data_IF_482530945606
#
_entry.id   IF_482530945606
#
_cell.length_a   1.000
_cell.length_b   1.000
_cell.length_c   1.000
_cell.angle_alpha   90.00
_cell.angle_beta   90.00
_cell.angle_gamma   90.00
#
_symmetry.space_group_name_H-M   'P 1'
#
loop_
_entity.id
_entity.type
_entity.pdbx_description
1 polymer ?
#
# COMPACT_ATOMS: atom_id res chain seq x y z
N UNK A 1 47.06 -34.16 -43.43
CA UNK A 1 46.19 -35.00 -42.42
C UNK A 1 45.76 -34.00 -41.73
N UNK A 2 44.43 -33.26 -41.25
CA UNK A 2 44.05 -32.19 -40.13
C UNK A 2 43.96 -32.84 -39.26
N UNK A 3 43.85 -32.45 -37.96
CA UNK A 3 43.93 -32.75 -36.46
C UNK A 3 43.38 -30.89 -36.05
N UNK A 4 41.80 -31.14 -36.43
CA UNK A 4 41.25 -29.74 -35.80
C UNK A 4 41.08 -30.43 -33.95
N UNK A 5 41.59 -28.92 -33.23
CA UNK A 5 41.09 -29.43 -31.49
C UNK A 5 39.91 -28.45 -31.32
N UNK A 6 38.98 -29.45 -31.14
CA UNK A 6 37.34 -28.43 -30.67
C UNK A 6 37.97 -28.15 -29.01
N UNK A 7 37.95 -26.48 -29.36
CA UNK A 7 37.72 -26.16 -27.46
C UNK A 7 35.97 -25.97 -27.74
N UNK A 8 35.89 -26.60 -26.82
CA UNK A 8 34.31 -26.30 -26.08
C UNK A 8 34.37 -25.39 -24.90
N UNK A 9 33.75 -23.71 -25.83
CA UNK A 9 33.56 -22.87 -24.70
C UNK A 9 32.68 -23.20 -24.48
N UNK A 10 32.61 -23.62 -22.89
CA UNK A 10 30.92 -23.56 -22.33
C UNK A 10 30.59 -21.93 -21.75
N UNK A 11 29.56 -21.57 -22.92
CA UNK A 11 29.08 -20.05 -22.35
C UNK A 11 27.90 -20.81 -21.11
N UNK A 12 28.26 -20.31 -20.02
CA UNK A 12 26.97 -20.41 -18.83
C UNK A 12 26.22 -18.75 -18.82
N UNK A 13 25.59 -18.50 -19.41
CA UNK A 13 24.47 -17.43 -19.65
C UNK A 13 23.58 -17.66 -18.51
N UNK A 14 24.05 -16.99 -17.37
CA UNK A 14 22.92 -17.05 -16.23
C UNK A 14 21.61 -16.06 -17.03
N UNK A 15 20.93 -16.63 -17.20
CA UNK A 15 19.30 -15.89 -16.72
C UNK A 15 19.31 -15.17 -16.07
N UNK A 16 19.54 -14.14 -15.54
CA UNK A 16 18.76 -12.92 -14.46
C UNK A 16 17.69 -12.32 -15.32
N UNK A 17 16.18 -13.30 -14.59
CA UNK A 17 15.22 -13.19 -14.86
C UNK A 17 15.30 -11.79 -14.18
N UNK A 18 15.17 -10.47 -15.15
CA UNK A 18 14.20 -9.22 -14.52
C UNK A 18 12.90 -9.48 -13.93
N UNK A 19 13.27 -9.98 -12.45
CA UNK A 19 11.76 -9.28 -11.63
C UNK A 19 11.20 -8.09 -11.83
N UNK A 20 10.81 -7.81 -12.49
CA UNK A 20 10.18 -6.79 -13.01
C UNK A 20 8.92 -6.63 -12.13
N UNK A 21 9.21 -6.26 -10.54
CA UNK A 21 8.17 -5.66 -9.70
C UNK A 21 7.18 -5.43 -10.37
N UNK A 22 5.95 -5.20 -10.67
CA UNK A 22 4.85 -4.97 -11.01
C UNK A 22 4.12 -4.32 -9.76
N UNK A 23 3.87 -2.72 -9.78
CA UNK A 23 3.70 -2.00 -8.66
C UNK A 23 1.84 -0.87 -9.13
N UNK A 24 0.92 -0.88 -8.30
CA UNK A 24 0.60 -0.12 -8.36
C UNK A 24 -0.70 -0.06 -7.26
N UNK A 25 -1.28 1.29 -6.88
CA UNK A 25 -1.89 1.50 -5.97
C UNK A 25 -2.74 2.49 -5.96
N UNK A 26 -4.16 2.44 -4.91
CA UNK A 26 -4.79 3.77 -4.78
C UNK A 26 -3.77 4.71 -4.10
N UNK A 27 -4.55 6.55 -4.60
CA UNK A 27 -3.93 7.29 -4.29
C UNK A 27 -4.82 8.31 -3.47
N UNK A 28 -6.05 8.36 -4.05
CA UNK A 28 -7.30 8.68 -3.08
C UNK A 28 -8.32 8.17 -3.11
N UNK A 29 -9.19 8.06 -1.86
CA UNK A 29 -8.62 8.46 -0.53
C UNK A 29 -7.60 7.82 -0.52
N UNK A 30 -6.59 9.05 0.72
CA UNK A 30 -5.20 8.80 1.14
C UNK A 30 -4.91 7.50 1.63
N UNK A 31 -4.12 6.16 1.16
CA UNK A 31 -3.65 5.40 1.79
C UNK A 31 -2.95 5.44 2.74
N UNK A 32 -3.47 4.01 3.64
CA UNK A 32 -2.83 3.68 4.91
C UNK A 32 -0.82 4.16 4.38
N UNK A 33 -0.46 4.97 5.00
CA UNK A 33 1.19 4.76 4.75
C UNK A 33 2.45 3.88 5.67
N UNK A 34 3.00 3.14 5.51
CA UNK A 34 4.05 2.74 6.09
C UNK A 34 4.41 3.00 7.26
N UNK A 35 3.94 2.53 8.04
CA UNK A 35 4.57 3.44 9.31
C UNK A 35 5.83 2.56 10.20
N UNK A 36 6.48 3.05 10.94
CA UNK A 36 7.49 2.78 12.08
C UNK A 36 6.58 1.39 12.92
N UNK A 37 5.90 1.40 13.67
CA UNK A 37 4.95 0.13 13.96
C UNK A 37 5.09 -1.36 13.02
N UNK A 38 4.62 -0.85 11.65
CA UNK A 38 4.69 -1.70 10.68
C UNK A 38 5.76 -2.20 10.42
N UNK A 39 6.55 -1.41 10.02
CA UNK A 39 8.49 -1.75 10.13
C UNK A 39 8.73 -2.70 11.38
N UNK A 40 8.28 -2.19 12.43
CA UNK A 40 8.61 -3.14 13.51
C UNK A 40 7.79 -4.98 13.70
N UNK A 41 6.82 -4.68 13.23
CA UNK A 41 5.84 -5.96 12.90
C UNK A 41 6.34 -6.69 11.95
N UNK A 42 6.67 -6.17 10.73
CA UNK A 42 7.01 -6.84 9.45
C UNK A 42 8.98 -7.21 9.40
N UNK A 43 9.47 -6.12 10.21
CA UNK A 43 11.20 -6.62 10.53
C UNK A 43 11.76 -7.81 9.75
N UNK A 44 11.45 -8.97 10.01
CA UNK A 44 12.08 -10.10 9.87
C UNK A 44 11.02 -11.21 8.88
N UNK A 45 9.81 -10.60 8.38
CA UNK A 45 9.12 -11.40 7.58
C UNK A 45 9.54 -10.86 6.40
N UNK A 46 9.89 -9.55 6.13
CA UNK A 46 9.55 -8.99 4.56
C UNK A 46 10.74 -8.20 4.72
N UNK A 47 12.44 -8.35 5.45
CA UNK A 47 13.59 -8.08 5.32
C UNK A 47 14.33 -7.50 4.08
N UNK A 48 14.52 -6.30 3.22
CA UNK A 48 15.39 -5.91 2.25
C UNK A 48 14.03 -5.34 1.85
N UNK A 49 12.97 -5.54 1.97
CA UNK A 49 11.99 -4.56 1.06
C UNK A 49 12.10 -2.65 1.69
N UNK A 50 12.08 -1.92 0.99
CA UNK A 50 11.89 -0.94 1.25
C UNK A 50 10.79 -0.46 1.01
N UNK A 51 10.16 1.33 1.63
CA UNK A 51 8.88 1.23 1.63
C UNK A 51 8.12 1.31 0.94
N UNK A 52 8.73 1.91 -0.29
CA UNK A 52 8.23 2.10 -1.79
C UNK A 52 7.73 0.44 -1.92
N UNK A 53 8.42 -0.62 -1.67
CA UNK A 53 8.38 -1.67 -2.57
C UNK A 53 6.95 -2.80 -1.47
N UNK A 54 7.54 -2.20 -0.30
CA UNK A 54 6.08 -2.67 1.06
C UNK A 54 4.78 -1.96 0.84
N UNK A 55 4.57 -0.52 -0.16
CA UNK A 55 3.65 0.33 0.05
C UNK A 55 2.56 -0.58 -1.31
N UNK A 56 3.43 -0.91 -2.42
CA UNK A 56 2.68 -1.00 -3.34
C UNK A 56 2.89 -2.12 -4.66
N UNK A 57 3.91 -3.29 -3.89
CA UNK A 57 4.29 -4.25 -4.67
C UNK A 57 3.59 -5.56 -4.32
N UNK A 58 3.10 -6.75 -5.24
CA UNK A 58 2.17 -7.45 -4.90
C UNK A 58 2.43 -8.46 -4.17
N UNK A 59 1.65 -8.88 -3.34
CA UNK A 59 1.72 -9.90 -2.26
C UNK A 59 2.44 -11.13 -2.24
N UNK A 60 2.38 -11.93 -3.84
CA UNK A 60 3.04 -12.99 -3.84
C UNK A 60 4.71 -12.70 -3.69
N UNK A 61 5.12 -11.45 -4.10
CA UNK A 61 6.07 -11.40 -4.09
C UNK A 61 6.66 -10.94 -2.45
N UNK A 62 6.20 -10.09 -1.97
CA UNK A 62 6.53 -9.90 -0.58
C UNK A 62 6.71 -11.10 0.53
N UNK A 63 5.49 -12.38 0.10
CA UNK A 63 5.20 -13.06 0.96
C UNK A 63 6.36 -14.10 0.65
N UNK A 64 6.65 -14.12 -0.57
CA UNK A 64 8.29 -14.66 -0.93
C UNK A 64 9.51 -14.36 -0.17
N UNK A 65 9.72 -13.67 0.68
CA UNK A 65 10.54 -12.74 1.27
C UNK A 65 10.85 -13.01 2.70
N UNK A 66 9.98 -13.98 3.14
CA UNK A 66 10.01 -14.99 4.43
C UNK A 66 11.28 -15.28 4.88
N UNK A 67 11.57 -15.32 5.81
CA UNK A 67 13.16 -16.50 6.41
C UNK A 67 12.61 -17.11 7.36
N UNK A 68 12.74 -18.23 7.06
CA UNK A 68 12.49 -19.33 8.81
C UNK A 68 12.71 -19.01 10.30
N UNK A 69 14.46 -18.31 10.13
CA UNK A 69 14.33 -18.26 11.20
C UNK A 69 14.26 -16.94 11.62
N UNK A 70 13.61 -15.81 10.61
CA UNK A 70 13.20 -14.39 11.07
C UNK A 70 11.71 -14.16 10.58
N UNK A 71 11.09 -14.98 11.50
CA UNK A 71 9.50 -15.00 11.30
C UNK A 71 8.66 -13.49 11.89
N UNK A 72 7.72 -12.87 10.86
CA UNK A 72 7.50 -11.74 11.58
C UNK A 72 6.61 -11.65 12.31
N UNK A 73 6.34 -10.56 13.55
CA UNK A 73 5.33 -10.37 14.40
C UNK A 73 4.22 -11.35 14.65
N UNK A 74 3.61 -11.87 15.81
CA UNK A 74 2.76 -12.67 16.30
C UNK A 74 1.45 -12.45 15.44
N UNK A 75 1.51 -10.67 15.44
CA UNK A 75 0.35 -10.01 15.30
C UNK A 75 0.00 -9.96 13.84
N UNK A 76 1.61 -9.58 12.92
CA UNK A 76 1.41 -9.46 11.97
C UNK A 76 1.07 -10.46 10.80
N UNK A 77 0.41 -9.89 9.55
CA UNK A 77 -0.14 -10.96 8.51
C UNK A 77 -0.24 -10.23 7.23
N UNK A 78 0.85 -10.04 6.31
CA UNK A 78 0.78 -9.50 4.80
C UNK A 78 -0.61 -9.97 4.17
N UNK A 79 -1.03 -11.04 4.76
CA UNK A 79 -2.30 -11.30 3.70
C UNK A 79 -3.55 -10.75 4.50
N UNK A 80 -3.52 -10.13 5.12
CA UNK A 80 -4.27 -9.33 6.17
C UNK A 80 -6.11 -9.22 5.60
N UNK A 81 -6.03 -8.80 3.95
CA UNK A 81 -6.91 -8.00 3.15
C UNK A 81 -5.89 -6.65 3.15
N UNK A 82 -5.25 -5.95 3.79
CA UNK A 82 -4.67 -5.15 3.74
C UNK A 82 -2.77 -4.47 3.39
N UNK A 83 -2.40 -5.47 3.36
CA UNK A 83 -1.15 -5.79 3.11
C UNK A 83 -0.20 -5.75 4.44
N UNK A 84 -0.88 -6.23 5.57
CA UNK A 84 -0.47 -6.71 6.59
C UNK A 84 -0.58 -4.74 7.49
N UNK A 85 -0.93 -3.72 6.81
CA UNK A 85 -1.28 -2.70 7.07
C UNK A 85 -2.33 -2.57 8.23
N UNK A 86 -2.76 -1.84 9.18
CA UNK A 86 -3.75 -1.92 10.12
C UNK A 86 -3.84 -0.45 10.42
N UNK A 87 -5.16 -0.19 10.92
CA UNK A 87 -5.32 1.63 11.04
C UNK A 87 -4.17 1.85 12.63
N UNK A 88 -4.05 3.17 12.23
CA UNK A 88 -3.17 3.54 13.77
C UNK A 88 -3.25 4.77 13.53
N UNK A 89 -3.39 5.42 15.06
CA UNK A 89 -3.46 7.07 15.31
C UNK A 89 -2.89 7.52 14.92
N UNK A 90 -3.39 8.75 13.76
CA UNK A 90 -2.88 9.54 13.39
C UNK A 90 -2.62 9.37 11.63
N UNK A 91 -3.15 7.87 11.39
CA UNK A 91 -3.03 7.61 9.63
C UNK A 91 -3.94 8.43 9.35
N UNK A 92 -4.37 8.97 8.08
CA UNK A 92 -5.05 9.86 6.92
C UNK A 92 -6.34 8.93 7.32
N UNK A 93 -7.62 9.88 7.37
CA UNK A 93 -8.93 9.33 7.42
C UNK A 93 -9.78 10.13 6.46
N UNK A 94 -10.31 9.83 5.43
CA UNK A 94 -11.08 10.44 4.76
C UNK A 94 -12.83 10.17 4.83
N UNK A 95 -13.56 11.25 5.72
CA UNK A 95 -14.95 11.18 5.45
C UNK A 95 -15.93 11.37 4.34
N UNK A 96 -16.78 10.11 4.27
CA UNK A 96 -17.54 10.07 2.94
C UNK A 96 -18.82 10.08 3.64
N UNK A 97 -19.71 10.13 2.80
CA UNK A 97 -20.87 9.95 2.83
C UNK A 97 -22.13 8.55 2.21
N UNK A 98 -22.95 7.88 2.65
CA UNK A 98 -23.63 6.61 2.21
C UNK A 98 -24.44 7.20 1.58
N UNK A 99 -24.45 6.59 -0.12
CA UNK A 99 -25.13 7.31 -1.33
C UNK A 99 -24.91 8.22 -1.76
N UNK A 100 -23.63 8.79 -1.41
CA UNK A 100 -23.54 10.20 -2.57
C UNK A 100 -21.86 9.63 -2.92
N UNK A 101 -21.92 9.71 -4.72
CA UNK A 101 -20.61 9.80 -5.06
C UNK A 101 -19.63 10.47 -4.79
N UNK A 102 -18.08 9.86 -4.57
CA UNK A 102 -17.24 10.20 -4.85
C UNK A 102 -15.89 9.87 -5.38
N UNK A 103 -14.85 10.29 -5.58
CA UNK A 103 -14.33 10.42 -6.52
C UNK A 103 -12.50 9.44 -6.05
N UNK A 104 -12.27 8.17 -6.98
CA UNK A 104 -10.80 7.23 -6.51
C UNK A 104 -10.17 7.69 -7.19
N UNK A 105 -8.67 8.16 -6.97
CA UNK A 105 -7.48 8.33 -7.60
C UNK A 105 -6.81 6.82 -7.57
N UNK A 106 -5.75 6.97 -8.52
CA UNK A 106 -5.04 5.32 -8.22
C UNK A 106 -3.75 5.68 -9.92
N UNK A 107 -2.98 5.00 -9.05
CA UNK A 107 -1.66 5.18 -10.02
C UNK A 107 -1.13 3.52 -10.48
N UNK A 108 -0.68 2.96 -11.50
CA UNK A 108 -0.27 2.04 -12.32
C UNK A 108 1.12 1.73 -12.86
N UNK A 109 1.79 1.97 -11.79
CA UNK A 109 3.37 1.69 -13.04
C UNK A 109 3.55 0.86 -14.05
N UNK A 110 2.90 -0.46 -13.67
CA UNK A 110 3.37 -1.38 -14.29
C UNK A 110 2.26 -2.23 -14.86
N UNK A 111 1.94 -2.30 -16.16
CA UNK A 111 0.28 -3.10 -16.53
C UNK A 111 -0.01 -4.49 -16.27
N UNK A 112 -0.91 -4.90 -15.95
CA UNK A 112 -1.08 -6.18 -15.25
C UNK A 112 -2.69 -6.47 -15.42
N UNK A 113 -2.98 -7.40 -16.70
CA UNK A 113 -4.29 -7.20 -17.20
C UNK A 113 -5.78 -7.93 -15.79
N UNK A 114 -6.14 -7.43 -15.48
CA UNK A 114 -7.16 -8.02 -14.12
C UNK A 114 -8.31 -7.44 -13.96
N UNK A 115 -8.59 -7.77 -12.65
CA UNK A 115 -9.79 -7.38 -12.33
C UNK A 115 -9.48 -6.02 -11.30
N UNK A 116 -10.40 -5.24 -11.31
CA UNK A 116 -10.12 -4.23 -9.48
C UNK A 116 -11.47 -4.29 -9.19
N UNK A 117 -11.03 -4.79 -7.41
CA UNK A 117 -12.82 -4.04 -6.71
C UNK A 117 -12.27 -3.33 -5.72
N UNK A 118 -13.49 -2.71 -5.91
CA UNK A 118 -13.20 -1.60 -4.16
C UNK A 118 -14.04 -2.10 -3.53
N UNK A 119 -14.15 -2.26 -2.37
CA UNK A 119 -14.43 -2.56 -1.25
C UNK A 119 -14.52 -1.65 -0.01
N UNK A 120 -15.78 -2.42 1.26
CA UNK A 120 -15.82 -1.51 1.66
C UNK A 120 -15.08 -2.81 2.98
N UNK A 121 -13.99 -2.75 3.57
CA UNK A 121 -13.69 -3.63 4.53
C UNK A 121 -13.80 -3.21 6.05
N UNK A 122 -13.79 -4.06 7.19
CA UNK A 122 -13.81 -3.75 8.75
C UNK A 122 -13.03 -4.70 9.32
N UNK A 123 -12.36 -4.27 10.12
CA UNK A 123 -11.16 -5.05 10.78
C UNK A 123 -11.94 -5.88 11.52
N UNK A 124 -11.54 -7.55 11.62
CA UNK A 124 -11.18 -7.87 13.06
C UNK A 124 -10.63 -8.87 13.51
N UNK A 125 -10.23 -8.68 14.83
CA UNK A 125 -9.16 -9.58 15.22
C UNK A 125 -9.58 -10.69 15.87
N UNK A 126 -8.88 -11.41 16.00
CA UNK A 126 -8.83 -13.20 16.13
C UNK A 126 -8.60 -12.99 17.58
N UNK A 127 -8.60 -13.48 18.80
CA UNK A 127 -8.17 -14.34 19.82
C UNK A 127 -6.46 -13.96 20.12
N UNK A 128 -5.76 -14.07 19.08
CA UNK A 128 -4.20 -14.00 18.94
C UNK A 128 -3.86 -12.79 18.85
N UNK A 129 -4.63 -11.84 18.56
CA UNK A 129 -4.47 -10.49 18.36
C UNK A 129 -4.22 -10.21 16.98
N UNK A 130 -4.27 -10.82 15.83
CA UNK A 130 -4.12 -10.90 14.48
C UNK A 130 -5.56 -10.17 14.15
N UNK A 131 -5.20 -9.27 13.06
CA UNK A 131 -6.14 -8.37 12.70
C UNK A 131 -6.52 -8.63 11.17
N UNK A 132 -7.50 -9.15 10.82
CA UNK A 132 -7.58 -9.00 9.17
C UNK A 132 -8.97 -7.99 8.84
N UNK A 133 -9.22 -7.99 7.20
CA UNK A 133 -10.55 -7.02 7.01
C UNK A 133 -11.25 -8.08 6.22
N UNK A 134 -12.21 -8.08 6.65
CA UNK A 134 -13.28 -8.52 6.36
C UNK A 134 -14.06 -8.20 5.42
N UNK A 135 -14.35 -8.32 3.92
CA UNK A 135 -15.49 -7.41 3.09
C UNK A 135 -16.79 -7.59 3.75
N UNK A 136 -17.39 -6.54 3.82
CA UNK A 136 -18.62 -6.19 4.01
C UNK A 136 -19.32 -5.59 2.65
N UNK A 137 -19.05 -4.80 1.91
CA UNK A 137 -19.54 -4.62 0.50
C UNK A 137 -18.72 -4.49 -0.49
N UNK A 138 -19.07 -4.62 -1.83
CA UNK A 138 -18.44 -4.43 -3.29
C UNK A 138 -18.64 -3.31 -3.89
N UNK A 139 -18.41 -2.13 -3.61
CA UNK A 139 -19.14 -0.55 -4.09
C UNK A 139 -18.61 -0.23 -5.95
N UNK A 140 -17.64 -1.15 -6.56
CA UNK A 140 -17.21 -1.07 -7.73
C UNK A 140 -16.46 -1.70 -7.90
N UNK A 141 -16.86 -2.88 -9.35
CA UNK A 141 -15.96 -3.63 -9.93
C UNK A 141 -15.44 -3.13 -11.12
N UNK A 142 -14.47 -3.11 -11.63
CA UNK A 142 -14.01 -2.86 -13.14
C UNK A 142 -13.18 -4.34 -13.43
N UNK A 143 -13.55 -4.64 -14.59
CA UNK A 143 -13.19 -5.62 -15.53
C UNK A 143 -11.94 -5.09 -16.38
N UNK A 144 -11.19 -6.20 -16.90
CA UNK A 144 -9.82 -5.48 -17.69
C UNK A 144 -9.78 -4.18 -17.41
N UNK A 145 -9.03 -4.53 -16.02
CA UNK A 145 -8.35 -3.31 -15.06
C UNK A 145 -7.24 -3.44 -15.82
N UNK A 146 -6.32 -2.05 -15.41
CA UNK A 146 -4.91 -2.12 -15.54
C UNK A 146 -3.85 -2.51 -17.05
N UNK A 147 -4.81 -2.06 -17.91
CA UNK A 147 -4.43 -2.02 -19.62
C UNK A 147 -3.15 -1.33 -20.14
N UNK A 148 -3.10 -0.37 -19.03
CA UNK A 148 -2.24 0.44 -19.44
C UNK A 148 -1.35 1.09 -17.98
N UNK A 149 -0.58 1.67 -18.29
CA UNK A 149 0.01 2.37 -17.20
C UNK A 149 0.06 4.29 -16.95
N UNK A 150 0.23 4.38 -16.03
CA UNK A 150 0.25 6.16 -15.72
C UNK A 150 -0.89 6.41 -14.11
N UNK A 151 -1.83 7.54 -14.53
CA UNK A 151 -2.77 7.94 -13.34
C UNK A 151 -3.74 7.79 -13.59
N UNK A 152 -4.76 7.46 -12.91
CA UNK A 152 -6.06 7.50 -13.55
C UNK A 152 -7.03 7.71 -12.27
N UNK A 153 -8.08 8.20 -12.80
CA UNK A 153 -9.41 8.20 -11.81
C UNK A 153 -11.05 7.33 -12.24
N UNK A 154 -11.67 7.47 -11.06
CA UNK A 154 -13.01 6.95 -11.38
C UNK A 154 -13.52 7.04 -9.97
N UNK A 155 -15.29 6.79 -10.26
CA UNK A 155 -16.02 7.10 -9.52
C UNK A 155 -16.41 5.81 -8.68
N UNK A 156 -17.15 6.24 -7.21
CA UNK A 156 -18.08 5.26 -6.75
C UNK A 156 -18.67 5.38 -5.42
N UNK A 157 -19.57 5.09 -5.42
CA UNK A 157 -20.60 5.47 -4.38
C UNK A 157 -20.77 4.21 -2.83
N UNK A 158 -21.31 4.45 -1.94
CA UNK A 158 -21.12 3.79 -1.07
C UNK A 158 -22.61 3.55 -0.61
N UNK A 159 -23.31 2.47 -0.59
CA UNK A 159 -24.57 1.80 -0.26
C UNK A 159 -24.75 2.00 0.90
N UNK A 160 -25.95 2.72 1.08
CA UNK A 160 -26.63 3.52 2.62
C UNK A 160 -26.94 2.16 3.44
N UNK A 161 -26.77 0.76 3.01
CA UNK A 161 -27.06 -0.37 3.85
C UNK A 161 -25.41 -0.91 4.63
N UNK A 162 -24.66 -0.28 3.95
CA UNK A 162 -23.06 -0.17 5.01
C UNK A 162 -23.48 0.97 6.65
N UNK A 163 -23.12 0.56 7.26
CA UNK A 163 -23.33 1.14 8.36
C UNK A 163 -22.24 0.59 9.69
N UNK A 164 -21.76 1.83 10.89
CA UNK A 164 -20.78 0.88 11.72
C UNK A 164 -19.46 1.40 11.29
N UNK A 165 -19.05 2.53 10.44
CA UNK A 165 -17.71 3.03 9.32
C UNK A 165 -17.79 4.22 10.42
N UNK A 166 -18.62 4.74 11.50
CA UNK A 166 -18.64 6.15 12.43
C UNK A 166 -17.01 6.66 12.47
N UNK A 167 -16.45 6.02 12.87
CA UNK A 167 -15.18 6.18 13.72
C UNK A 167 -14.17 5.99 13.03
N UNK A 168 -12.93 6.83 13.13
CA UNK A 168 -11.80 6.37 12.59
C UNK A 168 -10.69 4.81 12.60
N UNK A 169 -10.86 3.41 12.02
CA UNK A 169 -10.60 2.59 11.66
C UNK A 169 -11.43 1.64 12.15
N UNK A 170 -12.69 2.10 11.93
CA UNK A 170 -14.14 1.14 11.59
C UNK A 170 -13.97 0.63 10.61
N UNK A 171 -13.53 1.32 9.63
CA UNK A 171 -13.76 1.13 8.09
C UNK A 171 -12.39 1.72 7.33
N UNK A 172 -12.26 0.44 6.30
CA UNK A 172 -11.40 1.29 5.45
C UNK A 172 -11.93 0.89 3.78
N UNK A 173 -11.43 1.81 2.62
CA UNK A 173 -11.92 1.07 1.44
C UNK A 173 -10.18 0.43 0.70
N UNK A 174 -10.92 -0.54 0.69
CA UNK A 174 -9.81 -1.29 -0.33
C UNK A 174 -9.90 -1.41 -1.53
N UNK A 175 -8.65 -1.04 -2.32
CA UNK A 175 -8.13 -0.92 -3.55
C UNK A 175 -7.52 -2.64 -3.98
N UNK A 176 -8.63 -3.64 -4.57
CA UNK A 176 -8.20 -5.04 -4.51
C UNK A 176 -7.91 -5.44 -5.98
N UNK A 177 -6.58 -5.07 -6.80
CA UNK A 177 -6.72 -5.31 -7.74
C UNK A 177 -6.09 -6.82 -8.03
N UNK A 178 -6.52 -7.64 -8.73
CA UNK A 178 -5.98 -9.13 -8.83
C UNK A 178 -5.82 -9.39 -10.60
N UNK A 179 -4.33 -9.64 -11.14
CA UNK A 179 -3.96 -10.05 -12.57
C UNK A 179 -3.93 -11.43 -12.34
N UNK A 180 -5.03 -12.14 -13.12
CA UNK A 180 -4.33 -13.47 -13.22
C UNK A 180 -3.15 -14.06 -14.25
N UNK A 181 -2.99 -12.98 -15.67
CA UNK A 181 -2.00 -12.79 -16.11
C UNK A 181 -0.70 -12.71 -15.33
N UNK A 182 -0.52 -12.13 -14.30
CA UNK A 182 0.86 -12.33 -13.59
C UNK A 182 0.78 -12.85 -12.14
N UNK A 183 -0.37 -13.40 -12.10
CA UNK A 183 -1.08 -14.21 -10.80
C UNK A 183 -0.59 -14.05 -9.69
N UNK A 184 -0.89 -12.13 -9.46
CA UNK A 184 -0.35 -11.04 -8.70
C UNK A 184 -1.59 -10.36 -7.97
N UNK A 185 -1.67 -9.84 -6.70
CA UNK A 185 -2.37 -9.24 -6.21
C UNK A 185 -2.13 -8.26 -5.06
N UNK A 186 -2.31 -6.81 -5.25
CA UNK A 186 -2.52 -5.49 -5.26
C UNK A 186 -3.44 -5.22 -4.30
N UNK A 187 -3.46 -5.18 -3.14
CA UNK A 187 -4.21 -4.30 -2.59
C UNK A 187 -3.78 -3.26 -1.77
N UNK A 188 -4.42 -2.04 -1.53
CA UNK A 188 -4.32 -0.86 -0.97
C UNK A 188 -5.25 -0.55 -0.08
N UNK A 189 -5.02 0.14 0.83
CA UNK A 189 -6.24 0.45 2.02
C UNK A 189 -6.73 1.43 2.18
N UNK A 190 -7.34 2.79 2.57
CA UNK A 190 -7.86 3.82 3.35
C UNK A 190 -8.65 3.80 4.52
N UNK A 191 -8.35 4.58 4.84
CA UNK A 191 -8.92 4.38 6.32
C UNK A 191 -10.40 5.57 5.92
N UNK A 192 -11.47 4.99 6.47
CA UNK A 192 -12.62 6.11 6.25
C UNK A 192 -13.85 6.43 7.31
N UNK A 193 -14.32 7.49 6.83
CA UNK A 193 -15.84 7.40 8.00
C UNK A 193 -16.82 7.17 7.20
N UNK A 194 -17.94 7.08 7.21
CA UNK A 194 -19.09 7.22 6.95
C UNK A 194 -19.81 7.77 7.05
N UNK A 195 -20.41 8.96 6.82
CA UNK A 195 -21.51 9.79 7.88
C UNK A 195 -23.06 9.45 6.41
N UNK A 196 -24.15 9.81 7.63
CA UNK A 196 -25.44 9.68 6.41
C UNK A 196 -26.57 8.52 6.47
N UNK A 197 -26.36 8.31 7.42
CA UNK A 197 -27.91 7.01 7.61
C UNK A 197 -29.21 7.41 8.26
N UNK A 198 -29.56 8.81 7.72
CA UNK A 198 -30.35 9.64 8.36
C UNK A 198 -31.35 9.46 7.08
N UNK A 199 -32.17 8.80 6.66
CA UNK A 199 -32.95 9.26 5.43
C UNK A 199 -33.35 10.76 5.66
N UNK A 200 -33.62 11.18 4.36
CA UNK A 200 -33.81 12.69 3.72
C UNK A 200 -35.26 12.54 4.22
N UNK A 201 -35.28 12.85 5.49
CA UNK A 201 -36.81 13.71 6.16
C UNK A 201 -37.09 14.56 4.98
N UNK A 202 -38.13 14.39 4.40
CA UNK A 202 -38.99 15.56 3.74
C UNK A 202 -39.33 16.91 4.60
N UNK A 203 -38.54 18.10 4.97
CA UNK A 203 -38.86 19.26 5.49
C UNK A 203 -39.33 20.05 4.70
N UNK A 204 -40.65 19.88 4.87
CA UNK A 204 -41.78 20.60 4.02
C UNK A 204 -41.40 22.24 4.20
N UNK A 205 -41.13 23.06 3.64
CA UNK A 205 -41.56 24.45 3.29
C UNK A 205 -42.83 24.72 4.17
N UNK A 206 -42.46 25.59 4.62
CA UNK A 206 -42.91 27.24 5.69
C UNK A 206 -42.57 28.02 6.80
N UNK A 207 -42.42 29.19 6.82
CA UNK A 207 -43.42 30.23 6.38
C UNK A 207 -42.97 30.84 7.18
N UNK A 208 -43.02 31.97 6.96
CA UNK A 208 -42.43 33.08 7.38
C UNK A 208 -43.41 33.83 8.49
N UNK A 209 -42.87 34.67 9.74
CA UNK A 209 -42.99 35.28 10.38
C UNK A 209 -41.98 36.33 10.93
N UNK A 210 -42.48 37.81 10.89
CA UNK A 210 -41.44 38.85 11.46
C UNK A 210 -42.17 39.18 12.55
N UNK A 211 -40.94 40.26 13.25
CA UNK A 211 -41.17 40.27 14.60
C UNK A 211 -39.87 40.76 15.91
N UNK A 212 -40.16 42.38 15.13
CA UNK A 212 -39.17 42.90 16.32
C UNK A 212 -38.06 43.06 17.55
N UNK A 213 -37.10 43.85 17.53
CA UNK A 213 -35.72 44.32 18.55
C UNK A 213 -36.11 44.72 19.34
N UNK A 214 -35.01 43.95 20.21
CA UNK A 214 -34.57 44.92 21.43
C UNK A 214 -32.94 45.20 21.44
N UNK A 215 -32.07 46.07 21.69
CA UNK A 215 -31.15 46.49 21.77
C UNK A 215 -31.11 47.18 23.20
N UNK A 216 -30.07 46.89 24.42
CA UNK A 216 -28.75 47.21 24.15
C UNK A 216 -28.06 46.57 25.87
N UNK A 217 -26.78 46.69 26.16
CA UNK A 217 -25.42 47.44 25.64
C UNK A 217 -23.91 46.54 26.27
N UNK A 218 -23.20 47.09 25.20
CA UNK A 218 -21.84 47.19 26.09
C UNK A 218 -21.08 46.28 26.67
N UNK A 219 -19.84 46.09 26.56
CA UNK A 219 -18.70 46.10 27.04
C UNK A 219 -17.36 45.52 26.29
N UNK A 220 -17.10 46.84 25.93
CA UNK A 220 -15.54 46.57 25.54
C UNK A 220 -14.48 47.24 27.19
N UNK A 221 -13.06 46.79 26.99
CA UNK A 221 -12.27 46.66 25.56
C UNK A 221 -11.16 45.62 26.55
N UNK A 222 -9.85 45.05 25.98
CA UNK A 222 -8.81 46.08 25.20
C UNK A 222 -7.82 45.25 24.89
N UNK A 223 -7.13 45.49 23.75
CA UNK A 223 -5.97 44.50 23.15
C UNK A 223 -5.55 43.87 23.68
N UNK A 224 -4.50 42.90 22.75
CA UNK A 224 -3.01 43.25 22.63
C UNK A 224 -2.24 42.02 21.39
N UNK A 225 -2.31 42.67 20.26
CA UNK A 225 -1.24 42.19 19.43
C UNK A 225 0.04 41.96 20.02
N UNK A 226 0.53 41.06 19.89
CA UNK A 226 1.97 41.40 19.15
C UNK A 226 2.52 40.14 17.75
N UNK A 227 2.64 40.59 16.74
CA UNK A 227 4.35 41.02 16.31
C UNK A 227 4.82 40.06 15.23
N UNK A 228 4.78 40.22 14.01
CA UNK A 228 5.62 39.09 13.01
C UNK A 228 7.36 38.98 13.71
N UNK A 229 7.98 37.98 13.70
CA UNK A 229 9.40 38.13 13.45
C UNK A 229 9.64 36.79 12.05
N UNK A 230 10.10 37.79 11.42
CA UNK A 230 10.91 37.15 10.05
C UNK A 230 12.42 37.00 11.00
N UNK A 231 12.81 35.69 10.48
CA UNK A 231 14.05 35.94 10.09
C UNK A 231 14.48 34.92 8.87
N UNK A 232 15.19 36.09 7.77
CA UNK A 232 15.89 35.62 6.72
C UNK A 232 16.79 35.56 7.04
N UNK A 233 17.51 34.42 6.94
CA UNK A 233 19.13 33.94 7.06
C UNK A 233 19.63 32.44 6.19
N UNK A 234 19.48 32.95 4.74
CA UNK A 234 21.17 32.03 4.40
C UNK A 234 20.59 30.54 4.06
N UNK A 235 20.79 30.53 2.99
CA UNK A 235 21.42 29.27 1.95
C UNK A 235 22.47 28.86 2.09
N UNK A 236 22.59 27.44 2.45
CA UNK A 236 24.62 26.74 2.48
C UNK A 236 24.07 25.95 2.09
N UNK A 237 24.11 25.62 0.53
CA UNK A 237 24.62 24.33 0.26
C UNK A 237 26.26 23.87 0.32
N UNK A 238 25.97 22.94 1.18
CA UNK A 238 27.12 21.39 1.51
C UNK A 238 27.25 20.68 0.98
N UNK A 239 27.54 20.53 -0.74
CA UNK A 239 27.49 19.06 -1.23
C UNK A 239 28.64 18.66 -0.83
N UNK A 240 28.31 17.32 0.18
CA UNK A 240 29.29 16.45 0.79
C UNK A 240 28.97 15.02 -0.22
N UNK A 241 29.69 14.83 -1.32
CA UNK A 241 29.97 13.49 -1.96
C UNK A 241 30.24 12.52 -1.04
N UNK A 242 29.38 11.31 -0.65
CA UNK A 242 30.43 10.05 0.19
C UNK A 242 31.51 9.42 -0.62
N UNK A 243 32.96 9.22 -0.62
CA UNK A 243 33.47 8.59 -1.28
C UNK A 243 33.26 7.15 -1.38
N UNK A 244 33.90 6.35 -2.59
CA UNK A 244 33.50 5.22 -2.93
C UNK A 244 34.68 4.18 -1.87
N UNK A 245 34.16 3.75 -1.24
CA UNK A 245 34.40 2.19 -0.67
C UNK A 245 35.24 1.08 -1.46
N UNK A 246 36.01 0.55 -1.23
CA UNK A 246 36.98 -0.15 -2.04
C UNK A 246 36.35 -1.64 -2.00
N UNK A 247 36.32 -2.33 -3.10
CA UNK A 247 35.93 -3.89 -3.67
C UNK A 247 37.00 -4.54 -3.13
N UNK A 248 36.20 -5.44 -2.24
CA UNK A 248 36.97 -6.64 -1.22
C UNK A 248 37.22 -7.81 -2.93
N UNK A 249 38.42 -8.37 -1.96
CA UNK A 249 38.72 -9.82 -3.21
C UNK A 249 38.26 -11.22 -3.31
N UNK A 250 37.98 -11.53 -4.35
CA UNK A 250 36.59 -12.82 -4.59
C UNK A 250 37.40 -13.80 -3.77
N UNK A 251 36.40 -15.36 -3.24
CA UNK A 251 36.95 -16.09 -2.35
C UNK A 251 37.79 -17.21 -3.59
N UNK A 252 39.12 -17.76 -3.52
CA UNK A 252 39.64 -18.64 -3.95
C UNK A 252 39.25 -20.16 -4.06
N UNK A 253 38.85 -20.33 -5.70
CA UNK A 253 38.45 -21.80 -5.83
C UNK A 253 38.68 -22.84 -4.98
N UNK A 254 38.25 -23.56 -4.41
CA UNK A 254 38.88 -24.69 -4.11
C UNK A 254 38.23 -26.13 -4.71
N UNK A 255 39.04 -26.73 -5.75
CA UNK A 255 39.07 -27.80 -6.64
C UNK A 255 38.66 -29.34 -5.94
N UNK A 256 37.49 -29.57 -5.63
CA UNK A 256 36.91 -30.67 -5.66
C UNK A 256 36.97 -31.70 -6.82
N UNK A 257 38.04 -33.02 -6.57
CA UNK A 257 38.26 -34.33 -7.41
C UNK A 257 36.92 -34.73 -7.36
N UNK A 258 36.26 -34.73 -8.69
CA UNK A 258 35.04 -36.08 -8.65
C UNK A 258 35.63 -37.39 -9.30
N UNK A 259 35.36 -37.82 -8.47
CA UNK A 259 36.18 -39.70 -9.02
C UNK A 259 34.70 -40.25 -9.54
N UNK A 260 34.08 -40.71 -10.93
CA UNK A 260 33.61 -41.30 -11.34
C UNK A 260 33.52 -42.46 -11.39
N UNK A 261 32.88 -43.58 -10.89
CA UNK A 261 32.80 -44.49 -10.44
C UNK A 261 32.15 -45.19 -11.88
N UNK A 262 33.34 -45.80 -13.16
CA UNK A 262 32.35 -46.39 -14.18
C UNK A 262 31.65 -47.87 -13.67
N UNK A 263 30.48 -47.51 -14.08
CA UNK A 263 29.73 -48.66 -13.88
C UNK A 263 29.88 -49.72 -15.61
N UNK A 264 30.78 -50.89 -15.27
CA UNK A 264 30.64 -52.12 -16.28
C UNK A 264 29.54 -53.16 -16.53
N UNK A 265 28.62 -52.47 -17.05
CA UNK A 265 27.80 -53.98 -18.45
C UNK A 265 28.16 -54.94 -18.54
N UNK A 266 27.91 -56.21 -17.75
CA UNK A 266 28.11 -57.39 -18.47
C UNK A 266 27.59 -57.79 -20.08
N UNK A 267 27.78 -58.32 -20.82
CA UNK A 267 27.09 -59.30 -22.07
C UNK A 267 26.23 -60.08 -21.35
#
# INVERSE_FOLDING_TARGET
MKTSVCASIAVSAALMVAHVSAHGQMMEPKFRPITARYRKDCLWGLKGAGDDELQWAPLENLSGRGQADQPPGPTFDIMNGCRGLIYEEGNPVTALQAGVEFTIKYFIQAPHPGTLQMNIVKPKTDANGKVTHEKVATIKTLDNFATAGGNFDTTATIPTSVTGCDKAGDCALQFYWHSPVANQTYPTCADITIGGSSSAGASTTDGSDSGSASTPATKKPTTKKPAAATPSVTSKSTTSAPAATATAPAPAATKKKCTAKTRRSRK
#
